data_IF_191722313767
#
_entry.id   IF_191722313767
#
_cell.length_a   1.000
_cell.length_b   1.000
_cell.length_c   1.000
_cell.angle_alpha   90.00
_cell.angle_beta   90.00
_cell.angle_gamma   90.00
#
_symmetry.space_group_name_H-M   'P 1'
#
loop_
_entity.id
_entity.type
_entity.pdbx_description
1 polymer ?
#
# COMPACT_ATOMS: atom_id res chain seq x y z
N UNK A 1 -14.25 3.07 -7.48
CA UNK A 1 -14.67 4.37 -6.12
C UNK A 1 -15.74 3.04 -5.73
N UNK A 2 -15.97 3.13 -4.36
CA UNK A 2 -16.95 2.68 -3.59
C UNK A 2 -18.15 3.35 -2.82
N UNK A 3 -19.44 3.21 -2.97
CA UNK A 3 -20.35 3.62 -2.81
C UNK A 3 -21.55 2.88 -2.34
N UNK A 4 -22.30 3.68 -1.68
CA UNK A 4 -23.74 3.45 -1.48
C UNK A 4 -24.74 3.29 -2.29
N UNK A 5 -24.98 4.59 -2.78
CA UNK A 5 -26.17 5.63 -3.18
C UNK A 5 -25.64 5.75 -4.91
N UNK A 6 -26.36 5.97 -5.63
CA UNK A 6 -26.27 6.26 -6.96
C UNK A 6 -27.71 7.66 -6.85
N UNK A 7 -27.15 8.73 -7.66
CA UNK A 7 -28.08 10.13 -7.89
C UNK A 7 -27.86 10.14 -9.31
N UNK A 8 -28.80 9.79 -10.34
CA UNK A 8 -29.01 10.17 -11.57
C UNK A 8 -29.94 11.25 -11.90
N UNK A 9 -29.44 12.37 -12.08
CA UNK A 9 -30.01 13.75 -12.66
C UNK A 9 -30.01 13.90 -14.11
N UNK A 10 -30.61 14.67 -14.82
CA UNK A 10 -30.59 15.17 -15.90
C UNK A 10 -31.26 13.90 -17.29
N UNK A 11 -32.36 13.40 -16.95
CA UNK A 11 -33.00 12.58 -17.57
C UNK A 11 -34.01 13.05 -17.86
N UNK A 12 -35.00 12.87 -19.03
CA UNK A 12 -36.16 13.38 -19.08
C UNK A 12 -37.24 12.41 -18.66
N UNK A 13 -37.06 11.24 -18.33
CA UNK A 13 -37.94 10.29 -17.75
C UNK A 13 -37.54 9.73 -16.66
N UNK A 14 -37.93 8.96 -15.30
CA UNK A 14 -37.31 7.99 -14.85
C UNK A 14 -36.86 6.59 -15.41
N UNK A 15 -35.56 6.52 -14.94
CA UNK A 15 -34.80 5.21 -15.09
C UNK A 15 -35.72 3.96 -14.21
N UNK A 16 -35.90 2.80 -14.82
CA UNK A 16 -36.22 1.55 -14.28
C UNK A 16 -34.49 1.12 -13.03
N UNK A 17 -34.82 0.83 -12.20
CA UNK A 17 -33.88 -0.04 -11.87
C UNK A 17 -33.05 -0.78 -12.45
N UNK A 18 -34.06 -1.84 -13.24
CA UNK A 18 -33.50 -3.41 -13.88
C UNK A 18 -32.43 -2.69 -15.09
N UNK A 19 -32.86 -1.09 -15.13
CA UNK A 19 -31.57 -0.64 -16.28
C UNK A 19 -30.22 -0.20 -16.23
N UNK A 20 -30.24 -0.37 -14.39
CA UNK A 20 -29.15 -0.01 -13.71
C UNK A 20 -28.04 -0.95 -13.70
N UNK A 21 -26.89 -1.23 -13.98
CA UNK A 21 -25.54 -1.94 -13.79
C UNK A 21 -24.29 -1.05 -13.18
N UNK A 22 -24.29 -2.18 -12.12
CA UNK A 22 -22.99 -1.66 -11.32
C UNK A 22 -21.90 -2.97 -11.68
N UNK A 23 -20.56 -2.49 -12.01
CA UNK A 23 -19.53 -3.78 -12.10
C UNK A 23 -18.23 -3.85 -11.39
N UNK A 24 -17.72 -5.06 -10.48
CA UNK A 24 -16.80 -4.08 -9.81
C UNK A 24 -15.81 -4.56 -10.80
N UNK A 25 -14.75 -3.45 -10.29
CA UNK A 25 -13.88 -3.44 -11.65
C UNK A 25 -12.26 -3.56 -10.35
N UNK A 26 -11.08 -4.66 -10.74
CA UNK A 26 -10.23 -4.80 -9.58
C UNK A 26 -9.38 -5.18 -10.52
N UNK A 27 -8.22 -5.17 -10.49
CA UNK A 27 -6.70 -5.50 -10.77
C UNK A 27 -6.25 -6.93 -10.56
N UNK A 28 -6.79 -7.41 -9.24
CA UNK A 28 -6.69 -8.60 -8.95
C UNK A 28 -8.00 -9.50 -8.50
N UNK A 29 -7.86 -10.49 -8.49
CA UNK A 29 -9.09 -11.56 -8.86
C UNK A 29 -9.22 -12.37 -7.42
N UNK A 30 -9.78 -12.55 -6.28
CA UNK A 30 -10.05 -13.41 -5.24
C UNK A 30 -9.52 -14.88 -5.75
N UNK A 31 -8.81 -15.57 -4.95
CA UNK A 31 -8.59 -16.89 -5.26
C UNK A 31 -8.47 -17.71 -4.16
N UNK A 32 -9.17 -17.07 -3.02
CA UNK A 32 -8.94 -17.42 -1.75
C UNK A 32 -10.58 -18.04 -1.19
N UNK A 33 -10.79 -19.38 -0.90
CA UNK A 33 -12.29 -19.18 -0.05
C UNK A 33 -11.99 -19.75 1.74
N UNK A 34 -13.12 -19.11 2.34
CA UNK A 34 -13.02 -19.67 4.10
C UNK A 34 -14.00 -19.78 4.33
N UNK A 35 -14.23 -21.26 5.13
CA UNK A 35 -15.57 -20.97 5.94
C UNK A 35 -15.66 -21.43 7.11
N UNK A 36 -15.98 -21.00 7.73
CA UNK A 36 -16.00 -21.75 9.47
C UNK A 36 -17.72 -22.00 9.72
N UNK A 37 -17.53 -22.86 10.96
CA UNK A 37 -18.57 -22.52 11.93
C UNK A 37 -19.42 -21.26 12.71
N UNK A 38 -18.24 -20.37 12.46
CA UNK A 38 -18.54 -18.91 12.93
C UNK A 38 -18.76 -17.90 11.61
N UNK A 39 -20.24 -17.49 11.87
CA UNK A 39 -20.66 -16.50 10.75
C UNK A 39 -19.89 -14.80 11.04
N UNK A 40 -19.73 -14.96 11.90
CA UNK A 40 -18.95 -13.19 11.97
C UNK A 40 -17.49 -13.45 11.14
N UNK A 41 -16.91 -14.84 11.76
CA UNK A 41 -15.53 -14.73 10.91
C UNK A 41 -15.39 -14.94 9.45
N UNK A 42 -16.85 -15.65 9.18
CA UNK A 42 -16.85 -15.53 7.23
C UNK A 42 -17.03 -14.45 7.02
N UNK A 43 -17.69 -13.40 7.81
CA UNK A 43 -18.48 -12.58 7.60
C UNK A 43 -17.15 -11.67 7.27
N UNK A 44 -16.32 -11.62 8.18
CA UNK A 44 -14.66 -10.43 8.31
C UNK A 44 -13.73 -11.01 7.04
N UNK A 45 -13.53 -12.29 7.21
CA UNK A 45 -13.26 -12.35 5.40
C UNK A 45 -13.71 -12.25 4.15
N UNK A 46 -15.39 -12.37 4.46
CA UNK A 46 -15.56 -11.37 2.90
C UNK A 46 -15.47 -9.82 3.31
N UNK A 47 -15.14 -9.39 4.45
CA UNK A 47 -15.56 -7.59 4.14
C UNK A 47 -13.43 -7.51 3.87
N UNK A 48 -12.69 -8.55 4.33
CA UNK A 48 -11.39 -8.46 3.86
C UNK A 48 -11.27 -8.80 2.33
N UNK A 49 -11.43 -9.32 1.92
CA UNK A 49 -11.41 -9.71 0.57
C UNK A 49 -12.38 -8.26 -0.33
N UNK A 50 -13.40 -8.14 -0.08
CA UNK A 50 -14.18 -6.93 -0.30
C UNK A 50 -13.44 -5.86 -0.42
N UNK A 51 -12.92 -5.11 0.96
CA UNK A 51 -11.72 -4.20 0.77
C UNK A 51 -10.41 -3.90 0.09
N UNK A 52 -9.85 -5.05 -0.33
CA UNK A 52 -8.89 -5.66 -1.03
C UNK A 52 -9.14 -5.90 -2.45
N UNK A 53 -10.29 -5.98 -2.77
CA UNK A 53 -10.89 -5.75 -4.19
C UNK A 53 -11.32 -4.16 -4.65
N UNK A 54 -11.51 -3.49 -3.77
CA UNK A 54 -11.97 -2.18 -4.10
C UNK A 54 -10.68 -1.42 -4.01
N UNK A 55 -9.60 -1.35 -3.59
CA UNK A 55 -8.71 -1.14 -3.39
C UNK A 55 -7.42 -1.48 -4.18
N UNK A 56 -7.60 -2.18 -4.63
CA UNK A 56 -6.59 -3.21 -5.85
C UNK A 56 -6.84 -3.04 -7.35
N UNK A 57 -6.99 -1.41 -7.60
CA UNK A 57 -7.12 -1.06 -9.03
C UNK A 57 -5.31 -0.15 -9.47
N UNK A 58 -5.33 -0.95 -9.95
CA UNK A 58 -4.00 -0.46 -10.87
C UNK A 58 -2.55 -0.17 -9.54
N UNK A 59 -2.68 0.17 -8.54
CA UNK A 59 -2.22 0.48 -7.49
C UNK A 59 -2.67 0.20 -5.92
N UNK A 60 -1.98 -0.21 -5.20
CA UNK A 60 -2.66 -0.71 -3.70
C UNK A 60 -2.70 1.16 -2.94
N UNK A 61 -4.21 1.09 -3.50
CA UNK A 61 -4.34 2.51 -2.67
C UNK A 61 -4.92 1.93 -1.19
N UNK A 62 -5.04 3.25 -0.55
CA UNK A 62 -5.39 3.35 0.76
C UNK A 62 -6.88 2.69 0.97
N UNK A 63 -7.54 3.80 0.24
CA UNK A 63 -8.92 4.21 0.39
C UNK A 63 -10.10 4.36 -0.89
N UNK A 64 -11.01 3.50 -1.30
CA UNK A 64 -11.68 3.83 -2.49
C UNK A 64 -12.68 4.92 -2.54
N UNK A 65 -13.24 5.33 -1.58
CA UNK A 65 -14.49 5.97 -1.32
C UNK A 65 -14.52 7.56 -1.57
N UNK A 66 -12.95 7.80 -1.28
CA UNK A 66 -12.71 9.32 -1.01
C UNK A 66 -11.46 9.78 -2.31
N UNK A 67 -11.23 10.74 -2.57
CA UNK A 67 -10.59 11.12 -3.63
C UNK A 67 -9.21 11.13 -3.17
N UNK A 68 -8.36 10.74 -2.45
CA UNK A 68 -7.32 10.26 -2.20
C UNK A 68 -6.64 9.52 -2.58
N UNK A 69 -7.05 7.89 -2.41
CA UNK A 69 -6.71 6.93 -3.55
C UNK A 69 -5.44 7.10 -4.00
N UNK A 70 -4.05 7.02 -2.97
CA UNK A 70 -3.24 7.15 -2.98
C UNK A 70 -2.35 5.75 -2.63
N UNK A 71 -1.33 5.40 -3.52
CA UNK A 71 -0.21 4.18 -3.12
C UNK A 71 0.61 4.20 -1.87
N UNK A 72 -0.11 4.17 -0.71
CA UNK A 72 0.70 5.00 0.31
C UNK A 72 1.54 3.53 0.83
N UNK A 73 2.89 3.78 1.00
CA UNK A 73 3.64 2.46 1.17
C UNK A 73 3.78 1.80 2.54
N UNK A 74 3.56 2.11 3.50
CA UNK A 74 2.98 1.83 4.63
C UNK A 74 1.94 0.80 4.59
N UNK A 75 0.34 1.11 3.88
CA UNK A 75 -0.34 0.73 3.99
C UNK A 75 -0.34 -0.48 3.09
N UNK A 76 0.47 -0.46 2.00
CA UNK A 76 0.95 -1.37 0.70
C UNK A 76 1.67 -3.13 1.61
N UNK A 77 2.49 -2.27 2.15
CA UNK A 77 3.56 -3.24 2.68
C UNK A 77 2.85 -3.76 4.09
N UNK A 78 2.00 -3.50 5.20
CA UNK A 78 1.02 -3.82 6.45
C UNK A 78 0.49 -5.19 5.87
N UNK A 79 -0.38 -4.42 4.16
CA UNK A 79 -1.30 -5.66 4.08
C UNK A 79 -0.67 -6.76 3.00
N UNK A 80 0.64 -6.63 2.43
CA UNK A 80 0.80 -7.64 1.39
C UNK A 80 1.29 -8.76 1.74
N UNK A 81 1.31 -9.63 3.32
CA UNK A 81 1.19 -10.59 2.96
C UNK A 81 -0.18 -11.14 3.19
N UNK A 82 -1.51 -10.30 3.74
CA UNK A 82 -2.95 -10.86 3.92
C UNK A 82 -3.13 -10.77 2.13
N UNK A 83 -3.58 -9.87 1.35
CA UNK A 83 -3.38 -9.72 0.38
C UNK A 83 -2.84 -10.98 -0.68
N UNK A 84 -1.69 -11.56 -0.35
CA UNK A 84 -1.06 -12.51 -1.07
C UNK A 84 -2.19 -14.11 -0.61
N UNK A 85 -2.70 -13.92 0.94
CA UNK A 85 -3.18 -14.94 1.09
C UNK A 85 -4.59 -15.25 0.38
N UNK A 86 -5.24 -14.13 0.24
CA UNK A 86 -7.07 -13.95 -0.49
C UNK A 86 -6.06 -14.11 -1.93
N UNK A 87 -5.18 -13.65 -2.89
CA UNK A 87 -5.12 -13.49 -4.35
C UNK A 87 -4.10 -13.45 -4.62
N UNK A 88 -3.96 -13.75 -6.22
CA UNK A 88 -2.55 -13.72 -6.88
C UNK A 88 -2.22 -12.63 -6.82
N UNK A 89 -1.68 -11.65 -6.47
CA UNK A 89 -1.29 -10.33 -6.12
C UNK A 89 0.20 -9.73 -6.72
N UNK A 90 1.07 -11.26 -6.84
CA UNK A 90 2.51 -11.01 -7.37
C UNK A 90 2.81 -10.22 -8.47
N UNK A 91 1.98 -10.38 -9.30
CA UNK A 91 2.15 -9.39 -10.86
C UNK A 91 1.76 -8.02 -10.56
N UNK A 92 0.76 -7.80 -9.71
CA UNK A 92 0.48 -6.88 -9.10
C UNK A 92 1.69 -5.42 -8.20
N UNK A 93 1.97 -5.96 -7.51
CA UNK A 93 2.82 -5.81 -6.34
C UNK A 93 4.42 -5.12 -6.91
N UNK A 94 4.63 -6.39 -8.11
CA UNK A 94 5.43 -6.70 -9.00
C UNK A 94 5.73 -5.18 -10.05
N UNK A 95 4.31 -4.90 -10.60
CA UNK A 95 4.65 -3.50 -11.47
C UNK A 95 4.34 -2.60 -10.83
N UNK A 96 3.54 -2.44 -9.09
CA UNK A 96 3.47 -0.98 -8.47
C UNK A 96 5.25 -0.63 -8.23
N UNK A 97 5.48 -1.45 -7.63
CA UNK A 97 7.19 -1.52 -7.42
C UNK A 97 8.07 -0.77 -8.11
N UNK A 98 7.72 -1.06 -9.86
CA UNK A 98 8.50 -0.47 -10.48
C UNK A 98 8.13 1.62 -10.39
N UNK A 99 7.02 2.00 -10.28
CA UNK A 99 6.71 3.29 -9.56
C UNK A 99 7.28 3.48 -8.29
N UNK A 100 7.23 2.82 -7.37
CA UNK A 100 8.16 3.12 -5.91
C UNK A 100 9.64 3.49 -6.68
N UNK A 101 9.96 2.45 -7.11
CA UNK A 101 11.34 2.85 -8.05
C UNK A 101 11.64 3.78 -8.53
N UNK A 102 11.42 4.18 -9.72
CA UNK A 102 10.77 5.17 -10.56
C UNK A 102 11.05 6.79 -9.81
N UNK A 103 10.26 6.73 -8.65
CA UNK A 103 10.53 7.71 -7.73
C UNK A 103 11.12 8.02 -6.36
N UNK A 104 12.03 7.10 -6.27
CA UNK A 104 13.47 7.05 -5.62
C UNK A 104 14.07 8.31 -5.70
N UNK A 105 14.26 8.84 -4.90
CA UNK A 105 14.93 9.91 -4.90
C UNK A 105 17.07 9.62 -4.84
N UNK A 106 18.06 10.95 -5.51
CA UNK A 106 19.07 10.63 -5.49
C UNK A 106 19.84 10.14 -4.57
N UNK A 107 19.03 10.82 -3.19
CA UNK A 107 19.85 10.25 -1.91
C UNK A 107 19.90 8.57 -1.73
N UNK A 108 18.58 8.16 -2.10
CA UNK A 108 18.30 6.77 -1.87
C UNK A 108 16.90 6.28 -0.85
N UNK A 109 16.67 7.98 -0.40
CA UNK A 109 15.38 7.86 0.10
C UNK A 109 14.33 7.71 -0.86
N UNK A 110 12.86 7.53 -0.23
CA UNK A 110 11.71 7.05 -0.60
C UNK A 110 10.59 7.89 -0.08
N UNK A 111 9.40 8.18 -1.40
CA UNK A 111 8.03 9.08 -0.67
C UNK A 111 7.44 7.86 0.04
N UNK A 112 6.57 8.63 0.56
CA UNK A 112 5.47 8.01 1.29
C UNK A 112 4.32 7.46 0.66
N UNK A 113 4.30 7.45 -0.41
CA UNK A 113 3.49 6.82 -1.69
C UNK A 113 3.89 6.94 -3.19
N UNK A 114 3.72 6.41 -3.85
CA UNK A 114 3.63 5.30 -5.26
C UNK A 114 2.67 5.18 -5.83
N UNK A 115 2.26 6.26 -7.38
CA UNK A 115 3.30 7.14 -7.77
C UNK A 115 3.17 8.12 -7.31
N UNK A 116 4.00 9.41 -7.67
CA UNK A 116 3.76 10.72 -6.90
C UNK A 116 4.49 11.55 -8.65
N UNK A 117 3.57 12.83 -8.23
CA UNK A 117 4.13 13.86 -9.88
C UNK A 117 5.29 14.67 -9.15
N UNK A 118 5.71 14.99 -7.71
CA UNK A 118 7.01 15.36 -7.63
C UNK A 118 7.22 14.53 -5.90
N UNK A 119 8.70 14.11 -6.50
CA UNK A 119 8.99 12.90 -5.26
C UNK A 119 9.71 13.90 -4.27
N UNK A 120 10.02 14.97 -4.62
CA UNK A 120 10.65 15.81 -3.58
C UNK A 120 10.07 17.27 -2.84
N UNK A 121 8.39 17.41 -2.89
CA UNK A 121 7.47 18.54 -2.56
C UNK A 121 6.12 18.20 -2.27
N UNK A 122 5.91 16.72 -1.02
CA UNK A 122 4.58 16.60 -1.13
C UNK A 122 3.77 17.23 0.05
N UNK A 123 2.67 17.33 -0.10
CA UNK A 123 1.71 18.01 1.01
C UNK A 123 2.58 17.51 2.67
N UNK A 124 2.79 16.21 2.56
CA UNK A 124 3.42 15.03 4.06
C UNK A 124 4.45 15.61 4.37
N UNK A 125 5.34 16.81 3.48
CA UNK A 125 6.88 16.77 3.85
C UNK A 125 8.07 16.12 3.20
N UNK A 126 7.86 15.98 2.14
CA UNK A 126 8.96 15.15 1.04
C UNK A 126 10.20 15.66 1.69
N UNK A 127 10.61 16.73 2.04
CA UNK A 127 12.12 16.71 2.48
C UNK A 127 12.22 15.64 3.50
N UNK A 128 11.64 14.81 4.22
CA UNK A 128 12.03 14.41 5.66
C UNK A 128 11.98 12.45 5.56
N UNK A 129 12.49 11.87 6.20
CA UNK A 129 12.65 10.68 6.16
C UNK A 129 11.28 10.26 7.17
N UNK A 130 10.47 9.43 5.83
CA UNK A 130 8.87 8.96 6.52
C UNK A 130 9.21 8.06 7.43
N UNK A 131 10.26 7.66 7.64
CA UNK A 131 10.08 6.51 8.86
C UNK A 131 10.12 5.01 8.48
N UNK A 132 11.61 4.02 8.82
CA UNK A 132 11.39 3.17 8.41
C UNK A 132 10.53 2.55 8.01
N UNK A 133 9.23 2.40 8.72
CA UNK A 133 7.42 1.42 8.74
C UNK A 133 6.81 1.76 7.37
N UNK A 134 7.24 3.33 6.87
CA UNK A 134 6.70 3.25 5.33
C UNK A 134 7.85 2.54 4.31
N UNK A 135 8.68 3.19 4.51
CA UNK A 135 9.95 3.42 3.20
C UNK A 135 10.52 1.70 3.27
N UNK A 136 10.70 0.75 4.29
CA UNK A 136 10.31 -0.50 4.17
C UNK A 136 9.53 -1.44 2.94
N UNK A 137 8.69 -0.41 2.88
CA UNK A 137 7.61 -1.27 1.29
C UNK A 137 8.47 -1.96 0.27
N UNK A 138 9.49 -1.42 0.14
CA UNK A 138 10.61 -1.66 -0.92
C UNK A 138 11.29 -3.07 -0.89
N UNK A 139 11.19 -3.45 0.72
CA UNK A 139 11.87 -4.43 1.26
C UNK A 139 10.86 -5.83 1.70
N UNK A 140 9.99 -5.10 2.29
CA UNK A 140 9.14 -6.09 2.63
C UNK A 140 8.25 -6.95 1.77
N UNK A 141 7.75 -5.96 0.88
CA UNK A 141 6.79 -6.58 0.22
C UNK A 141 7.19 -7.55 -1.07
N UNK A 142 8.86 -7.27 -1.72
CA UNK A 142 9.42 -8.45 -2.81
C UNK A 142 9.74 -9.66 -1.78
N UNK A 143 10.16 -9.28 -0.36
CA UNK A 143 10.05 -10.25 0.27
C UNK A 143 9.36 -11.52 0.99
N UNK A 144 8.02 -10.67 1.52
CA UNK A 144 6.82 -11.20 1.20
C UNK A 144 5.95 -12.26 0.00
N UNK A 145 6.12 -11.37 -1.11
CA UNK A 145 6.38 -11.96 -2.34
C UNK A 145 6.99 -13.19 -2.55
N UNK A 146 8.09 -12.98 -2.31
CA UNK A 146 8.85 -14.39 -2.35
C UNK A 146 8.65 -15.06 -1.21
N UNK A 147 8.59 -15.43 -0.01
CA UNK A 147 8.33 -16.14 0.44
C UNK A 147 7.03 -17.07 0.39
N UNK A 148 5.82 -15.97 -0.54
CA UNK A 148 4.83 -16.77 -1.07
C UNK A 148 4.79 -17.75 -2.44
N UNK A 149 5.84 -17.52 -3.34
CA UNK A 149 5.77 -17.95 -4.66
C UNK A 149 7.36 -18.49 -4.59
N UNK A 150 8.06 -18.28 -3.97
CA UNK A 150 9.20 -19.07 -4.13
C UNK A 150 9.63 -18.18 -5.70
N UNK A 151 9.29 -17.31 -5.87
CA UNK A 151 10.12 -16.65 -7.43
C UNK A 151 10.87 -15.34 -7.14
N UNK A 152 12.01 -15.55 -7.17
CA UNK A 152 12.96 -14.56 -6.58
C UNK A 152 13.04 -13.24 -7.48
N UNK A 153 12.88 -13.32 -8.92
CA UNK A 153 12.51 -12.18 -9.58
C UNK A 153 11.93 -11.02 -9.01
N UNK A 154 11.12 -10.80 -8.32
CA UNK A 154 10.92 -9.99 -7.53
C UNK A 154 11.62 -8.88 -6.89
N UNK A 155 12.44 -9.61 -6.06
CA UNK A 155 13.55 -9.47 -5.30
C UNK A 155 14.99 -9.03 -6.33
N UNK A 156 15.30 -9.34 -7.62
CA UNK A 156 15.76 -9.18 -8.27
C UNK A 156 16.06 -7.77 -8.90
N UNK A 157 14.84 -7.81 -9.93
CA UNK A 157 14.07 -6.30 -10.21
C UNK A 157 14.25 -5.03 -8.73
N UNK A 158 14.71 -5.56 -7.62
CA UNK A 158 14.64 -4.51 -6.69
C UNK A 158 15.73 -4.15 -5.42
N UNK A 159 16.89 -4.94 -6.28
CA UNK A 159 18.42 -5.13 -5.40
C UNK A 159 18.93 -3.95 -5.17
N UNK A 160 19.13 -2.71 -7.13
CA UNK A 160 19.93 -2.04 -6.86
C UNK A 160 19.15 -0.88 -5.52
N UNK A 161 17.72 -0.59 -5.86
CA UNK A 161 16.81 0.15 -5.16
C UNK A 161 16.80 -0.08 -3.84
N UNK A 162 16.92 -1.27 -3.47
CA UNK A 162 17.27 -1.60 -1.62
C UNK A 162 18.11 -1.29 -1.37
N UNK A 163 19.55 -1.83 -2.23
CA UNK A 163 20.84 -1.24 -1.64
C UNK A 163 21.15 0.42 -1.81
N UNK A 164 20.53 1.00 -2.56
CA UNK A 164 20.40 2.60 -2.63
C UNK A 164 19.75 3.14 -1.71
N UNK A 165 18.25 2.23 -1.03
CA UNK A 165 17.57 2.80 0.66
C UNK A 165 18.40 2.62 1.53
N UNK A 166 19.55 1.06 1.76
CA UNK A 166 20.45 0.61 2.80
C UNK A 166 21.40 1.95 2.86
N UNK A 167 22.57 2.48 1.42
CA UNK A 167 23.32 3.05 1.82
C UNK A 167 22.43 4.31 1.99
N UNK A 168 21.41 4.73 1.92
CA UNK A 168 20.76 5.90 2.12
C UNK A 168 20.70 6.18 3.93
N UNK A 169 20.18 5.03 4.30
CA UNK A 169 19.94 4.61 5.91
C UNK A 169 20.90 4.65 6.41
N UNK A 170 22.04 4.34 5.97
CA UNK A 170 23.70 4.37 6.96
C UNK A 170 23.78 5.80 6.81
N UNK A 171 23.96 6.27 5.63
CA UNK A 171 23.96 8.05 5.70
C UNK A 171 23.31 8.95 6.91
N UNK A 172 22.10 8.21 7.28
CA UNK A 172 21.53 8.97 7.98
C UNK A 172 21.43 8.76 9.17
N UNK A 173 21.90 7.17 9.51
CA UNK A 173 22.39 6.95 11.23
C UNK A 173 23.82 7.73 11.62
N UNK A 174 24.10 8.75 11.71
CA UNK A 174 24.99 9.74 12.59
C UNK A 174 25.56 9.18 13.67
N UNK A 175 25.14 7.99 14.56
CA UNK A 175 25.14 7.83 16.14
C UNK A 175 26.17 6.71 16.04
N UNK A 176 27.31 7.09 16.84
CA UNK A 176 28.16 5.91 16.80
C UNK A 176 27.78 5.06 17.83
N UNK A 177 26.80 4.81 18.36
CA UNK A 177 25.92 4.11 19.40
C UNK A 177 25.24 3.35 18.90
N UNK A 178 24.21 3.18 17.52
CA UNK A 178 23.68 2.24 17.36
C UNK A 178 24.03 2.19 15.80
N UNK A 179 24.94 1.28 15.55
CA UNK A 179 25.19 0.67 14.13
C UNK A 179 23.33 0.33 13.68
N UNK A 180 23.54 0.81 12.16
CA UNK A 180 22.04 0.10 11.89
C UNK A 180 20.77 0.76 11.99
N UNK A 181 20.64 1.38 13.72
CA UNK A 181 19.50 1.66 13.96
C UNK A 181 19.12 3.00 14.08
N UNK A 182 18.19 3.70 13.12
CA UNK A 182 18.09 5.03 12.97
C UNK A 182 17.27 5.41 14.52
N UNK A 183 18.00 6.38 15.18
CA UNK A 183 17.55 7.01 16.10
C UNK A 183 16.26 8.01 16.07
N UNK A 184 16.03 8.58 14.82
CA UNK A 184 15.13 9.32 14.58
C UNK A 184 14.28 8.86 14.74
N UNK A 185 12.61 9.25 14.75
CA UNK A 185 11.52 8.42 14.31
C UNK A 185 10.78 9.43 13.06
N UNK A 186 10.47 8.54 11.95
CA UNK A 186 9.69 9.75 11.26
C UNK A 186 8.50 10.37 11.45
N UNK A 187 8.45 10.66 10.34
CA UNK A 187 7.14 12.00 10.69
C UNK A 187 6.37 11.32 10.68
N UNK A 188 6.04 9.55 9.94
CA UNK A 188 4.60 8.73 10.03
C UNK A 188 5.21 7.91 10.76
N UNK A 189 4.96 8.05 12.45
CA UNK A 189 4.77 6.91 13.32
C UNK A 189 3.77 6.03 13.08
N UNK A 190 3.05 4.93 14.33
CA UNK A 190 2.15 4.29 14.02
C UNK A 190 0.73 5.25 14.05
N UNK A 191 0.48 5.00 12.55
CA UNK A 191 -0.55 6.33 12.65
C UNK A 191 -1.97 5.51 13.32
N UNK A 192 -2.19 6.58 13.55
CA UNK A 192 -3.35 6.07 14.62
C UNK A 192 -3.63 5.15 15.26
N UNK A 193 -2.99 5.32 16.14
CA UNK A 193 -2.75 4.23 17.46
C UNK A 193 -3.19 4.70 18.13
N UNK A 194 -4.32 3.61 19.13
CA UNK A 194 -5.22 4.16 19.86
C UNK A 194 -4.69 3.97 21.45
N UNK A 195 -3.48 3.27 21.46
CA UNK A 195 -2.65 3.53 22.57
C UNK A 195 -1.16 4.56 23.07
N UNK A 196 -1.46 5.02 21.86
CA UNK A 196 0.02 6.19 22.10
C UNK A 196 -0.78 7.63 22.56
N UNK A 197 -0.59 7.71 23.67
CA UNK A 197 -0.82 9.46 24.58
C UNK A 197 0.22 10.56 23.60
N UNK A 198 1.63 9.64 23.01
CA UNK A 198 2.47 10.57 21.90
C UNK A 198 2.17 10.39 20.62
N UNK A 199 0.97 10.81 19.69
CA UNK A 199 0.72 11.11 18.23
C UNK A 199 2.19 11.82 17.94
N UNK A 200 2.92 11.26 18.06
CA UNK A 200 4.60 11.92 17.42
C UNK A 200 4.05 12.65 16.16
N UNK A 201 3.70 13.80 16.35
CA UNK A 201 4.22 14.94 15.54
C UNK A 201 5.36 15.58 15.54
#
# INVERSE_FOLDING_TARGET
>A
HGYRYIEISGLKKELPAENIKTEVISSVNMTATYDSSNENVNRLFKNVQNSQTSNFLSLPTDCPQRNERLGWTGDAQVFSMAASYNADVYNFYRNWLKSLRAVQRKDGSLPVYAPTAEPQEDEFGGRGFSGVSWDAALTVIPYNMYMQTGNPIIIEDNLDAIDHYLDYLDSYDMSEEFTHLTSRTGILADWLSVDSTDAGL
#
